data_IF_412799609731
#
_entry.id   IF_412799609731
#
_cell.length_a   1.000
_cell.length_b   1.000
_cell.length_c   1.000
_cell.angle_alpha   90.00
_cell.angle_beta   90.00
_cell.angle_gamma   90.00
#
_symmetry.space_group_name_H-M   'P 1'
#
loop_
_entity.id
_entity.type
_entity.pdbx_description
1 polymer ?
#
# COMPACT_ATOMS: atom_id res chain seq x y z
N UNK A 1 17.61 -9.00 -2.92
CA UNK A 1 16.85 -7.62 -3.96
C UNK A 1 15.39 -7.69 -3.79
N UNK A 2 14.36 -6.63 -4.04
CA UNK A 2 13.26 -6.94 -4.31
C UNK A 2 13.07 -7.21 -5.50
N UNK A 3 11.58 -8.00 -5.54
CA UNK A 3 11.12 -8.35 -6.68
C UNK A 3 10.79 -7.11 -7.90
N UNK A 4 10.28 -6.56 -7.21
CA UNK A 4 9.12 -5.61 -7.74
C UNK A 4 8.93 -4.16 -6.78
N UNK A 5 9.00 -3.50 -7.79
CA UNK A 5 8.64 -1.94 -6.96
C UNK A 5 6.85 -1.90 -6.83
N UNK A 6 6.44 -1.74 -5.54
CA UNK A 6 4.70 -1.86 -5.76
C UNK A 6 4.43 0.19 -5.88
N UNK A 7 3.47 0.25 -6.45
CA UNK A 7 2.59 1.74 -6.59
C UNK A 7 1.08 1.47 -5.47
N UNK A 8 1.44 2.57 -5.03
CA UNK A 8 0.07 2.98 -4.50
C UNK A 8 -1.65 2.41 -4.83
N UNK A 9 -1.72 1.67 -6.02
CA UNK A 9 -2.58 1.89 -6.57
C UNK A 9 -2.81 0.08 -6.27
N UNK A 10 -1.79 -0.71 -6.31
CA UNK A 10 -1.93 -1.97 -6.15
C UNK A 10 -1.99 -2.22 -4.07
N UNK A 11 -1.60 -1.51 -3.05
CA UNK A 11 -1.79 -1.40 -1.82
C UNK A 11 -3.30 -0.90 -1.92
N UNK A 12 -3.83 -0.24 -2.54
CA UNK A 12 -5.24 0.12 -2.13
C UNK A 12 -5.98 -1.26 -2.80
N UNK A 13 -5.59 -1.76 -3.82
CA UNK A 13 -6.43 -3.36 -4.64
C UNK A 13 -6.39 -3.63 -3.65
N UNK A 14 -5.68 -4.37 -3.08
CA UNK A 14 -5.43 -4.88 -2.07
C UNK A 14 -6.11 -5.05 -0.38
N UNK A 15 -6.14 -3.75 0.55
CA UNK A 15 -6.79 -3.75 1.23
C UNK A 15 -8.43 -3.40 0.74
N UNK A 16 -8.68 -3.00 -0.10
CA UNK A 16 -10.36 -2.66 -0.35
C UNK A 16 -10.71 -3.93 -1.18
N UNK A 17 -10.12 -5.11 -0.96
CA UNK A 17 -10.73 -6.27 -1.89
C UNK A 17 -10.77 -5.79 -3.39
N UNK A 18 -10.76 -5.35 -4.63
CA UNK A 18 -11.10 -4.79 -5.56
C UNK A 18 -10.32 -5.64 -6.82
N UNK A 19 -11.48 -5.57 -7.65
CA UNK A 19 -10.55 -6.73 -8.64
C UNK A 19 -9.26 -6.68 -9.17
N UNK A 20 -7.85 -7.87 -8.53
CA UNK A 20 -7.04 -8.27 -8.80
C UNK A 20 -6.15 -8.16 -7.87
N UNK A 21 -6.98 -7.68 -6.22
CA UNK A 21 -6.64 -7.96 -5.33
C UNK A 21 -5.34 -9.05 -4.95
N UNK A 22 -5.52 -10.65 -5.25
CA UNK A 22 -4.88 -11.63 -4.79
C UNK A 22 -3.69 -11.80 -5.59
N UNK A 23 -3.47 -10.95 -7.04
CA UNK A 23 -2.27 -10.64 -7.71
C UNK A 23 -1.28 -9.86 -7.05
N UNK A 24 -2.19 -8.52 -6.59
CA UNK A 24 -1.82 -7.28 -5.86
C UNK A 24 -0.85 -7.94 -4.21
N UNK A 25 -1.71 -9.16 -3.94
CA UNK A 25 -1.53 -9.64 -2.40
C UNK A 25 0.04 -10.56 -2.27
N UNK A 26 0.17 -11.00 -4.03
CA UNK A 26 0.91 -11.95 -4.41
C UNK A 26 2.34 -11.21 -4.38
N UNK A 27 2.50 -9.90 -5.08
CA UNK A 27 3.68 -9.10 -4.97
C UNK A 27 4.10 -8.43 -4.08
N UNK A 28 3.08 -8.04 -3.20
CA UNK A 28 2.91 -6.70 -2.01
C UNK A 28 4.21 -7.49 -0.92
N UNK A 29 4.43 -9.07 -0.65
CA UNK A 29 5.20 -10.02 0.26
C UNK A 29 6.76 -9.42 0.25
N UNK A 30 7.62 -9.41 -1.23
CA UNK A 30 8.32 -9.19 -1.39
C UNK A 30 9.53 -8.14 -2.11
N UNK A 31 8.25 -7.00 -2.12
CA UNK A 31 8.14 -5.71 -2.88
C UNK A 31 9.32 -4.35 -1.96
N UNK A 32 9.86 -3.71 -2.70
CA UNK A 32 10.45 -2.09 -2.38
C UNK A 32 8.72 -1.57 -2.78
N UNK A 33 9.00 -0.32 -1.83
CA UNK A 33 8.00 0.80 -2.45
C UNK A 33 8.83 2.28 -2.22
N UNK A 34 8.63 3.25 -3.18
CA UNK A 34 9.35 4.33 -3.11
C UNK A 34 8.47 5.48 -1.55
N UNK A 35 9.27 6.32 -1.36
CA UNK A 35 9.18 7.22 -0.40
C UNK A 35 7.82 8.00 -1.18
N UNK A 36 7.61 8.40 -2.50
CA UNK A 36 6.80 9.21 -3.24
C UNK A 36 5.30 8.27 -2.58
N UNK A 37 5.43 6.90 -3.47
CA UNK A 37 4.05 6.01 -3.03
C UNK A 37 3.85 5.99 -1.77
N UNK A 38 4.63 5.51 -0.55
CA UNK A 38 4.53 5.51 0.77
C UNK A 38 3.60 6.79 1.01
N UNK A 39 4.11 8.27 0.79
CA UNK A 39 3.05 9.54 1.11
C UNK A 39 1.99 9.39 0.23
N UNK A 40 1.60 8.81 -1.15
CA UNK A 40 0.38 9.12 -1.38
C UNK A 40 -0.48 7.93 -0.41
N UNK A 41 0.12 7.02 -0.03
CA UNK A 41 -0.57 5.65 0.71
C UNK A 41 -1.21 6.60 1.91
N UNK A 42 -0.60 7.04 2.51
CA UNK A 42 -0.82 8.06 3.90
C UNK A 42 -1.87 9.15 3.83
N UNK A 43 -1.82 9.74 3.05
CA UNK A 43 -2.09 11.22 2.23
C UNK A 43 -3.79 10.70 1.82
N UNK A 44 -3.87 9.00 1.39
CA UNK A 44 -5.10 8.93 1.11
C UNK A 44 -5.84 8.13 2.15
N UNK A 45 -4.87 7.52 3.06
CA UNK A 45 -5.74 7.11 4.14
C UNK A 45 -6.33 7.96 5.28
N UNK A 46 -5.49 8.59 5.21
CA UNK A 46 -6.19 10.05 6.10
C UNK A 46 -7.50 10.48 5.43
N UNK A 47 -7.37 10.68 4.06
CA UNK A 47 -8.40 11.34 3.30
C UNK A 47 -9.37 10.56 3.79
N UNK A 48 -9.39 9.34 3.77
CA UNK A 48 -10.23 7.93 4.30
C UNK A 48 -10.70 7.82 5.56
N UNK A 49 -9.88 9.08 6.36
CA UNK A 49 -10.49 8.40 8.10
C UNK A 49 -9.57 7.65 8.48
N UNK A 50 -8.87 7.00 8.03
CA UNK A 50 -7.40 6.37 9.02
C UNK A 50 -7.01 7.38 9.64
N UNK A 51 -7.24 7.75 11.12
CA UNK A 51 -6.22 8.13 12.17
C UNK A 51 -4.46 7.97 12.00
N UNK A 52 -4.26 9.23 11.71
CA UNK A 52 -2.66 9.25 11.66
C UNK A 52 -1.44 8.01 12.46
N UNK A 53 -1.76 7.89 13.21
CA UNK A 53 -1.37 7.00 14.75
C UNK A 53 -1.24 5.56 13.89
N UNK A 54 -2.64 5.12 13.20
CA UNK A 54 -2.26 3.86 12.77
C UNK A 54 -2.38 3.50 11.31
N UNK A 55 -1.55 4.49 10.92
CA UNK A 55 -0.96 4.95 9.28
C UNK A 55 0.40 3.85 9.15
N UNK A 56 1.23 4.58 10.69
CA UNK A 56 2.87 3.78 10.83
C UNK A 56 2.44 2.23 10.91
N UNK A 57 1.12 1.72 11.43
CA UNK A 57 1.24 0.23 11.48
C UNK A 57 0.94 -0.35 10.06
N UNK A 58 0.51 0.41 8.72
CA UNK A 58 0.92 -0.36 7.57
C UNK A 58 2.22 -0.38 6.80
N UNK A 59 2.99 0.42 7.83
CA UNK A 59 4.47 0.27 7.14
C UNK A 59 5.67 -0.60 7.80
N UNK A 60 5.32 -0.98 8.96
CA UNK A 60 6.26 -2.00 10.06
C UNK A 60 5.88 -3.02 9.70
#
# INVERSE_FOLDING_TARGET
MPICVIDTSAVFADLNEETGAEEARYWLRDAAISAINLQEIVSKAVDKGVPAEGVSELIA
#
